data_IF_699220738718
#
_entry.id   IF_699220738718
#
_cell.length_a   1.000
_cell.length_b   1.000
_cell.length_c   1.000
_cell.angle_alpha   90.00
_cell.angle_beta   90.00
_cell.angle_gamma   90.00
#
_symmetry.space_group_name_H-M   'P 1'
#
loop_
_entity.id
_entity.type
_entity.pdbx_description
1 polymer ?
#
# COMPACT_ATOMS: atom_id res chain seq x y z
N UNK A 1 15.44 -21.13 -30.99
CA UNK A 1 14.93 -20.82 -29.74
C UNK A 1 15.67 -20.93 -28.50
N UNK A 2 16.30 -20.56 -27.99
CA UNK A 2 16.94 -20.11 -26.71
C UNK A 2 16.18 -20.59 -25.22
N UNK A 3 15.83 -21.80 -24.73
CA UNK A 3 15.08 -21.56 -23.79
C UNK A 3 15.42 -20.79 -22.57
N UNK A 4 14.52 -19.89 -21.91
CA UNK A 4 14.83 -18.83 -20.99
C UNK A 4 15.09 -19.35 -19.70
N UNK A 5 16.39 -19.36 -19.09
CA UNK A 5 16.97 -19.49 -18.09
C UNK A 5 15.77 -20.01 -17.05
N UNK A 6 15.28 -20.94 -16.31
CA UNK A 6 14.18 -21.20 -15.12
C UNK A 6 14.68 -20.30 -13.87
N UNK A 7 13.72 -19.83 -13.65
CA UNK A 7 13.45 -18.67 -12.20
C UNK A 7 14.23 -19.43 -11.36
N UNK A 8 15.22 -18.77 -10.47
CA UNK A 8 15.81 -19.13 -9.23
C UNK A 8 14.59 -19.47 -8.20
N UNK A 9 14.75 -20.30 -7.32
CA UNK A 9 13.34 -20.88 -6.38
C UNK A 9 12.84 -19.46 -5.53
N UNK A 10 13.47 -18.95 -4.99
CA UNK A 10 13.31 -17.48 -4.35
C UNK A 10 12.38 -16.72 -5.17
N UNK A 11 13.07 -16.48 -6.15
CA UNK A 11 12.52 -15.47 -7.43
C UNK A 11 11.21 -16.40 -7.70
N UNK A 12 10.78 -17.44 -7.97
CA UNK A 12 9.46 -18.02 -8.55
C UNK A 12 8.68 -17.91 -7.08
N UNK A 13 9.08 -17.86 -5.77
CA UNK A 13 8.23 -18.17 -4.31
C UNK A 13 7.76 -16.63 -4.25
N UNK A 14 8.53 -15.80 -4.47
CA UNK A 14 8.11 -13.69 -4.58
C UNK A 14 6.83 -13.77 -5.49
N UNK A 15 6.79 -14.38 -6.96
CA UNK A 15 5.92 -14.20 -7.97
C UNK A 15 4.97 -15.27 -7.09
N UNK A 16 4.69 -16.40 -6.82
CA UNK A 16 3.93 -17.01 -6.26
C UNK A 16 2.94 -16.28 -5.51
N UNK A 17 3.53 -15.57 -4.33
CA UNK A 17 3.07 -14.56 -3.13
C UNK A 17 2.28 -13.88 -4.18
N UNK A 18 2.99 -12.81 -4.82
CA UNK A 18 2.32 -11.65 -5.18
C UNK A 18 0.82 -12.75 -5.90
N UNK A 19 1.09 -13.42 -6.74
CA UNK A 19 -0.55 -13.78 -7.12
C UNK A 19 -0.92 -14.39 -6.34
N UNK A 20 -0.81 -15.23 -5.56
CA UNK A 20 -1.79 -15.56 -4.46
C UNK A 20 -2.64 -14.25 -3.61
N UNK A 21 -1.40 -12.82 -3.34
CA UNK A 21 -2.38 -11.79 -2.58
C UNK A 21 -3.23 -11.41 -3.56
N UNK A 22 -2.48 -11.40 -4.89
CA UNK A 22 -3.93 -10.82 -6.13
C UNK A 22 -4.99 -11.79 -6.17
N UNK A 23 -5.37 -13.13 -6.09
CA UNK A 23 -6.10 -13.60 -6.11
C UNK A 23 -7.00 -13.56 -4.83
N UNK A 24 -6.39 -13.31 -3.71
CA UNK A 24 -7.31 -13.43 -2.42
C UNK A 24 -8.01 -11.82 -2.51
N UNK A 25 -7.18 -10.66 -3.38
CA UNK A 25 -7.67 -9.34 -2.80
C UNK A 25 -8.67 -8.73 -4.40
N UNK A 26 -8.65 -9.82 -5.30
CA UNK A 26 -8.57 -9.02 -6.98
C UNK A 26 -10.11 -8.99 -6.89
N UNK A 27 -11.48 -9.54 -5.98
CA UNK A 27 -12.59 -9.32 -5.96
C UNK A 27 -13.08 -7.99 -5.31
N UNK A 28 -12.42 -8.22 -4.30
CA UNK A 28 -12.39 -7.31 -2.68
C UNK A 28 -12.30 -5.57 -3.48
N UNK A 29 -10.89 -5.67 -4.05
CA UNK A 29 -10.26 -4.58 -4.54
C UNK A 29 -11.22 -3.94 -6.35
N UNK A 30 -12.15 -4.99 -6.54
CA UNK A 30 -12.22 -4.92 -7.73
C UNK A 30 -11.22 -4.83 -9.07
N UNK A 31 -10.16 -5.25 -8.81
CA UNK A 31 -8.99 -5.58 -9.33
C UNK A 31 -8.85 -6.56 -10.28
N UNK A 32 -7.94 -5.86 -11.86
CA UNK A 32 -7.88 -7.09 -12.68
C UNK A 32 -6.83 -6.82 -13.01
N UNK A 33 -5.99 -7.75 -13.84
CA UNK A 33 -4.55 -7.94 -14.64
C UNK A 33 -4.83 -6.51 -15.71
N UNK A 34 -5.95 -6.35 -16.29
CA UNK A 34 -6.14 -5.01 -17.21
C UNK A 34 -5.07 -3.61 -16.42
N UNK A 35 -6.14 -3.48 -15.23
CA UNK A 35 -6.25 -2.52 -14.24
C UNK A 35 -4.94 -2.29 -13.98
N UNK A 36 -4.09 -3.78 -13.77
CA UNK A 36 -2.62 -3.13 -13.02
C UNK A 36 -2.11 -3.25 -14.34
N UNK A 37 -1.96 -3.34 -15.63
CA UNK A 37 -1.72 -2.75 -16.77
C UNK A 37 -1.86 -1.78 -17.06
N UNK A 38 -3.16 -0.99 -17.02
CA UNK A 38 -3.22 0.23 -17.15
C UNK A 38 -2.17 1.08 -16.51
N UNK A 39 -1.98 0.99 -14.96
CA UNK A 39 -1.61 1.63 -14.11
C UNK A 39 0.09 1.96 -14.13
N UNK A 40 0.36 0.39 -14.82
CA UNK A 40 1.82 0.16 -14.85
C UNK A 40 2.23 1.03 -16.67
N UNK A 41 1.42 0.66 -17.82
CA UNK A 41 1.95 1.03 -18.99
C UNK A 41 2.08 -0.15 -19.46
N UNK A 42 1.55 -1.17 -19.28
CA UNK A 42 2.16 -2.75 -20.17
C UNK A 42 1.14 -3.20 -20.45
N UNK A 43 1.06 -4.35 -20.96
CA UNK A 43 -0.19 -5.22 -21.62
C UNK A 43 -0.52 -6.23 -20.33
N UNK A 44 -2.04 -6.04 -20.54
CA UNK A 44 -2.13 -7.80 -19.51
C UNK A 44 -1.68 -8.70 -19.55
N UNK A 45 -1.54 -9.22 -20.69
CA UNK A 45 -0.10 -10.44 -20.69
C UNK A 45 0.99 -10.23 -19.98
N UNK A 46 1.47 -8.96 -20.40
CA UNK A 46 2.76 -8.72 -19.56
C UNK A 46 2.97 -8.91 -18.30
N UNK A 47 1.72 -8.51 -17.72
CA UNK A 47 1.15 -8.74 -15.74
C UNK A 47 1.22 -10.45 -15.84
N UNK A 48 0.66 -10.60 -16.79
CA UNK A 48 1.08 -12.40 -16.30
C UNK A 48 2.44 -13.00 -16.39
N UNK A 49 2.84 -12.82 -17.07
CA UNK A 49 4.62 -13.24 -17.17
C UNK A 49 4.83 -13.23 -15.65
N UNK A 50 4.47 -11.88 -15.12
CA UNK A 50 5.47 -11.87 -13.54
C UNK A 50 4.34 -12.63 -12.10
N UNK A 51 3.01 -12.91 -12.33
CA UNK A 51 2.26 -13.65 -11.52
C UNK A 51 2.22 -15.05 -11.92
N UNK A 52 2.36 -15.56 -12.99
CA UNK A 52 2.60 -17.21 -13.89
C UNK A 52 4.33 -17.14 -13.63
N UNK A 53 5.84 -16.35 -12.77
CA UNK A 53 6.23 -16.66 -12.47
C UNK A 53 7.61 -17.08 -13.85
N UNK A 54 7.03 -16.44 -14.81
CA UNK A 54 7.71 -16.56 -15.97
C UNK A 54 8.68 -15.77 -16.09
N UNK A 55 8.78 -14.53 -15.48
CA UNK A 55 9.10 -13.19 -15.25
C UNK A 55 10.00 -12.80 -14.04
N UNK A 56 10.72 -12.65 -13.55
CA UNK A 56 11.05 -12.32 -11.90
C UNK A 56 10.61 -11.07 -11.75
N UNK A 57 10.15 -10.54 -10.80
CA UNK A 57 9.30 -9.03 -10.16
C UNK A 57 10.35 -8.28 -10.06
N UNK A 58 10.60 -7.21 -10.73
CA UNK A 58 10.82 -6.02 -10.86
C UNK A 58 10.51 -4.96 -9.93
N UNK A 59 11.42 -3.98 -9.26
CA UNK A 59 11.35 -2.96 -8.24
C UNK A 59 10.06 -2.18 -8.95
N UNK A 60 9.92 -1.59 -9.96
CA UNK A 60 9.02 -0.70 -10.94
C UNK A 60 7.37 -1.62 -10.66
N UNK A 61 7.47 -2.87 -10.85
CA UNK A 61 5.92 -3.54 -11.20
C UNK A 61 5.53 -3.88 -9.26
N UNK A 62 6.57 -3.96 -8.07
CA UNK A 62 6.46 -4.62 -6.77
C UNK A 62 5.89 -3.22 -6.34
N UNK A 63 6.36 -2.10 -6.83
CA UNK A 63 5.92 -0.91 -5.99
C UNK A 63 4.48 -0.14 -6.51
N UNK A 64 4.21 -0.51 -7.56
CA UNK A 64 2.65 -0.03 -8.28
C UNK A 64 1.90 -0.94 -7.82
N UNK A 65 2.59 -2.40 -7.79
CA UNK A 65 1.53 -3.40 -7.20
C UNK A 65 1.22 -3.46 -5.81
N UNK A 66 2.24 -2.95 -5.04
CA UNK A 66 1.96 -3.09 -3.78
C UNK A 66 0.52 -2.11 -3.63
N UNK A 67 0.51 -0.82 -3.93
CA UNK A 67 -0.36 0.31 -3.83
C UNK A 67 -1.62 -0.39 -4.34
N UNK A 68 -1.99 -0.87 -5.21
CA UNK A 68 -2.95 -1.27 -6.03
C UNK A 68 -3.70 -3.11 -5.07
N UNK A 69 -2.91 -3.48 -4.46
CA UNK A 69 -3.38 -4.21 -3.27
C UNK A 69 -3.63 -4.12 -2.00
N UNK A 70 -3.00 -2.73 -1.74
CA UNK A 70 -2.77 -2.34 -0.15
C UNK A 70 -2.12 -3.31 0.42
N UNK A 71 -1.11 -3.86 -0.09
CA UNK A 71 0.06 -4.88 0.93
C UNK A 71 1.27 -4.02 0.63
N UNK A 72 2.47 -3.90 1.95
CA UNK A 72 3.73 -3.09 1.19
C UNK A 72 4.01 -4.76 0.88
N UNK A 73 5.17 -4.12 0.34
CA UNK A 73 6.14 -5.05 -1.08
C UNK A 73 7.03 -6.13 -0.05
N UNK A 74 7.42 -6.17 0.94
CA UNK A 74 7.48 -6.75 2.13
C UNK A 74 6.87 -8.04 2.03
N UNK A 75 5.31 -8.10 2.13
CA UNK A 75 4.43 -9.10 2.28
C UNK A 75 4.63 -10.20 0.64
N UNK A 76 5.16 -9.79 0.36
CA UNK A 76 5.53 -10.45 -1.24
C UNK A 76 6.91 -10.35 -1.36
N UNK A 77 8.00 -9.98 -1.33
CA UNK A 77 9.28 -9.86 -2.11
C UNK A 77 10.40 -8.90 -0.81
N UNK A 78 10.55 -9.01 0.58
CA UNK A 78 11.60 -8.67 0.88
C UNK A 78 12.61 -8.08 0.27
N UNK A 79 12.92 -8.90 -0.23
CA UNK A 79 14.38 -8.42 -1.09
C UNK A 79 14.45 -7.27 -2.19
N UNK A 80 12.67 -7.13 -3.17
CA UNK A 80 12.49 -6.15 -3.87
C UNK A 80 12.39 -4.83 -2.64
N UNK A 81 11.67 -5.25 -1.60
CA UNK A 81 11.14 -4.09 -0.36
C UNK A 81 12.45 -3.61 0.18
N UNK A 82 13.91 -3.87 0.62
CA UNK A 82 15.03 -3.60 0.34
C UNK A 82 15.84 -2.50 -0.22
N UNK A 83 15.64 -3.59 -1.78
CA UNK A 83 16.72 -2.57 -3.11
C UNK A 83 15.27 -1.44 -3.21
N UNK A 84 14.30 -1.21 -2.85
CA UNK A 84 13.36 -0.07 -3.17
C UNK A 84 13.47 0.98 -2.08
N UNK A 85 14.00 0.43 -1.07
CA UNK A 85 14.27 1.10 0.02
C UNK A 85 15.93 1.89 -0.19
N UNK A 86 16.65 1.14 -0.55
CA UNK A 86 17.77 1.42 -0.99
C UNK A 86 18.18 2.89 -1.76
N UNK A 87 17.47 2.20 -3.06
CA UNK A 87 16.99 3.49 -4.24
C UNK A 87 16.07 4.49 -3.64
N UNK A 88 15.35 4.18 -3.26
CA UNK A 88 14.53 6.08 -2.16
C UNK A 88 16.03 6.28 -1.28
N UNK A 89 16.65 6.31 -0.52
CA UNK A 89 17.76 6.39 0.01
C UNK A 89 18.94 6.97 -0.57
N UNK A 90 19.11 6.31 -1.81
CA UNK A 90 20.33 7.45 -2.60
C UNK A 90 19.33 8.59 -3.91
N UNK A 91 18.13 9.12 -3.31
CA UNK A 91 17.68 10.00 -3.62
C UNK A 91 18.13 11.65 -3.54
N UNK A 92 18.26 12.36 -4.15
CA UNK A 92 18.85 13.76 -3.78
C UNK A 92 18.27 14.29 -2.52
N UNK A 93 18.58 15.09 -1.67
CA UNK A 93 17.69 15.18 -0.13
C UNK A 93 16.95 16.48 -0.43
N UNK A 94 17.12 17.21 -1.83
CA UNK A 94 15.83 18.36 -1.87
C UNK A 94 14.57 17.34 -2.88
N UNK A 95 14.73 16.54 -3.38
CA UNK A 95 13.87 15.55 -4.12
C UNK A 95 13.16 14.77 -3.14
N UNK A 96 13.73 14.06 -1.84
CA UNK A 96 13.46 13.56 -0.58
C UNK A 96 12.33 14.57 0.12
N UNK A 97 12.89 16.04 0.39
CA UNK A 97 12.25 17.17 0.99
C UNK A 97 10.70 17.53 0.34
N UNK A 98 10.91 17.80 -0.96
CA UNK A 98 10.12 17.53 -1.65
C UNK A 98 8.58 16.35 -1.93
N UNK A 99 8.76 15.53 -1.80
CA UNK A 99 7.53 14.47 -1.29
C UNK A 99 7.38 14.30 0.31
N UNK A 100 8.51 14.48 0.86
CA UNK A 100 7.99 14.75 2.34
C UNK A 100 6.69 15.61 2.24
N UNK A 101 7.12 17.06 1.92
CA UNK A 101 6.33 18.28 1.77
C UNK A 101 4.99 17.76 1.33
N UNK A 102 4.56 17.37 0.38
CA UNK A 102 3.59 17.02 -0.74
C UNK A 102 2.86 16.01 0.30
N UNK A 103 3.24 15.32 1.02
CA UNK A 103 2.45 14.17 2.03
C UNK A 103 2.57 15.21 3.08
N UNK A 104 3.30 15.84 3.68
CA UNK A 104 2.87 16.55 5.29
C UNK A 104 1.50 17.32 4.78
N UNK A 105 1.29 18.17 3.93
CA UNK A 105 0.04 19.00 3.59
C UNK A 105 -1.04 18.02 3.76
N UNK A 106 -1.14 17.08 2.97
CA UNK A 106 -2.49 15.78 3.30
C UNK A 106 -2.32 15.62 4.68
N UNK A 107 -1.40 15.01 5.14
CA UNK A 107 -1.18 14.40 7.01
C UNK A 107 -1.37 15.82 7.54
N UNK A 108 -1.33 16.89 7.73
CA UNK A 108 -2.01 17.80 8.30
C UNK A 108 -3.14 17.99 8.42
N UNK A 109 -4.19 17.91 7.35
CA UNK A 109 -5.19 17.79 6.59
C UNK A 109 -5.72 16.65 7.76
N UNK A 110 -5.31 15.75 8.26
CA UNK A 110 -5.75 14.64 8.76
C UNK A 110 -5.25 14.76 10.74
N UNK A 111 -4.78 15.63 10.81
CA UNK A 111 -3.77 15.41 12.30
C UNK A 111 -4.36 16.11 13.14
N UNK A 112 -4.28 15.94 14.45
CA UNK A 112 -5.00 16.69 15.38
C UNK A 112 -4.14 18.54 15.37
N UNK A 113 -4.98 19.19 15.83
CA UNK A 113 -4.19 20.41 15.70
C UNK A 113 -2.96 20.88 16.13
N UNK A 114 -2.61 20.29 17.30
CA UNK A 114 -0.93 19.89 17.69
C UNK A 114 -0.08 19.65 16.86
N UNK A 115 -0.59 18.53 16.19
CA UNK A 115 0.35 17.60 15.09
C UNK A 115 0.59 18.51 13.86
N UNK A 116 -0.83 19.28 13.45
CA UNK A 116 -0.85 20.52 12.55
C UNK A 116 0.09 21.31 12.73
N UNK A 117 0.03 22.36 13.34
CA UNK A 117 1.52 23.25 14.13
C UNK A 117 2.53 22.83 13.29
N UNK A 118 2.98 21.73 13.99
CA UNK A 118 4.32 20.87 13.99
C UNK A 118 4.47 20.80 12.30
N UNK A 119 3.37 20.30 11.66
CA UNK A 119 3.82 19.95 10.41
C UNK A 119 3.83 20.86 9.43
N UNK A 120 3.04 22.07 10.01
CA UNK A 120 3.40 23.62 9.24
C UNK A 120 4.71 24.01 9.09
N UNK A 121 5.22 23.90 10.40
CA UNK A 121 6.96 24.00 10.22
C UNK A 121 7.92 23.59 10.00
N UNK A 122 7.50 22.51 10.08
CA UNK A 122 8.00 21.61 8.56
C UNK A 122 8.43 21.42 7.68
N UNK A 123 7.25 21.79 7.13
CA UNK A 123 6.75 22.36 5.30
C UNK A 123 7.74 23.63 4.63
N UNK A 124 7.37 24.48 5.95
CA UNK A 124 8.22 25.76 6.06
C UNK A 124 9.78 25.56 6.12
N UNK A 125 10.00 24.54 6.94
CA UNK A 125 11.71 24.27 6.93
C UNK A 125 12.31 23.67 5.89
N UNK A 126 11.32 23.03 4.98
CA UNK A 126 11.55 22.16 3.83
C UNK A 126 11.55 23.03 2.54
N UNK A 127 10.98 24.18 2.75
CA UNK A 127 10.72 25.10 1.73
C UNK A 127 11.67 26.12 1.94
N UNK A 128 12.41 26.34 2.92
CA UNK A 128 13.82 26.96 2.99
C UNK A 128 14.95 26.43 2.67
N UNK A 129 15.30 24.76 2.63
CA UNK A 129 15.88 24.26 2.15
C UNK A 129 16.98 23.60 3.39
N UNK A 130 16.16 23.81 4.20
CA UNK A 130 16.98 23.46 5.86
C UNK A 130 17.17 22.41 6.49
N UNK A 131 16.74 21.36 5.73
CA UNK A 131 16.22 19.79 6.23
C UNK A 131 17.80 19.52 5.81
N UNK A 132 18.17 18.83 6.83
CA UNK A 132 19.30 17.66 7.06
C UNK A 132 18.49 15.92 6.45
N UNK A 133 19.34 15.44 6.35
CA UNK A 133 18.59 14.07 5.56
C UNK A 133 18.30 13.00 7.21
N UNK A 134 18.58 13.45 8.49
CA UNK A 134 18.32 12.96 9.64
C UNK A 134 16.81 13.26 9.97
N UNK A 135 16.24 15.34 9.36
CA UNK A 135 15.19 15.15 9.47
C UNK A 135 14.43 14.49 8.55
N UNK A 136 14.45 14.80 7.32
CA UNK A 136 13.87 13.89 6.61
C UNK A 136 13.28 12.79 6.78
N UNK A 137 14.27 11.92 7.14
CA UNK A 137 13.88 10.51 7.50
C UNK A 137 12.85 10.16 8.86
N UNK A 138 12.88 11.40 10.02
CA UNK A 138 11.75 11.34 11.24
C UNK A 138 10.91 12.36 10.50
N UNK A 139 10.86 12.84 9.37
CA UNK A 139 9.76 13.64 8.91
C UNK A 139 8.55 12.18 8.14
N UNK A 140 9.46 11.58 7.83
CA UNK A 140 9.17 10.87 6.40
C UNK A 140 7.99 9.19 7.58
N UNK A 141 9.03 9.44 8.46
CA UNK A 141 8.41 8.46 9.86
C UNK A 141 6.45 8.96 10.52
N UNK A 142 7.21 10.09 10.39
CA UNK A 142 5.59 10.96 11.10
C UNK A 142 4.72 10.88 10.18
N UNK A 143 4.91 11.24 9.16
CA UNK A 143 3.58 11.48 8.31
C UNK A 143 3.41 10.00 7.92
N UNK A 144 3.87 9.06 7.93
CA UNK A 144 3.69 7.81 7.44
C UNK A 144 2.61 7.09 8.36
N UNK A 145 3.04 7.82 9.72
CA UNK A 145 2.39 6.80 10.92
C UNK A 145 1.02 7.49 11.43
N UNK A 146 0.49 9.18 10.86
CA UNK A 146 -0.54 9.83 10.97
C UNK A 146 -1.59 9.58 9.50
N UNK A 147 -0.98 8.71 8.65
CA UNK A 147 -1.88 8.51 7.46
C UNK A 147 -2.14 7.09 7.83
N UNK A 148 -1.60 6.01 8.68
CA UNK A 148 -2.06 5.06 8.63
C UNK A 148 -2.69 4.99 10.14
N UNK A 149 -2.37 5.62 10.56
CA UNK A 149 -3.58 5.88 12.09
C UNK A 149 -4.71 5.97 11.61
N UNK A 150 -5.09 6.84 10.50
CA UNK A 150 -6.40 6.99 10.39
C UNK A 150 -7.52 6.31 9.00
N UNK A 151 -6.02 5.68 8.26
CA UNK A 151 -6.66 4.46 7.31
C UNK A 151 -7.23 3.71 8.44
N UNK A 152 -6.63 2.90 9.41
CA UNK A 152 -7.07 2.32 10.48
C UNK A 152 -8.34 2.13 11.29
N UNK A 153 -8.57 4.13 11.32
CA UNK A 153 -9.89 4.06 11.80
C UNK A 153 -11.26 4.35 11.60
N UNK A 154 -10.74 4.40 10.00
CA UNK A 154 -11.79 4.16 8.40
C UNK A 154 -11.72 2.98 8.37
N UNK A 155 -10.99 2.04 8.67
CA UNK A 155 -10.93 0.80 8.67
C UNK A 155 -12.09 0.10 9.64
N UNK A 156 -11.56 0.25 10.73
CA UNK A 156 -12.81 -0.35 12.11
C UNK A 156 -14.05 0.13 12.03
N UNK A 157 -14.15 1.60 11.41
CA UNK A 157 -15.85 1.77 11.74
C UNK A 157 -16.48 1.32 10.06
N UNK A 158 -15.74 0.55 9.11
CA UNK A 158 -16.34 -0.05 7.91
C UNK A 158 -16.87 -1.33 8.51
N UNK A 159 -16.07 -2.10 9.23
CA UNK A 159 -16.70 -3.23 10.03
C UNK A 159 -17.18 -3.54 10.98
N UNK A 160 -16.74 -2.11 12.02
CA UNK A 160 -17.77 -2.17 13.17
C UNK A 160 -20.01 -2.01 12.67
N UNK A 161 -19.85 -1.08 11.41
CA UNK A 161 -21.31 -0.63 10.41
C UNK A 161 -21.67 -1.86 10.16
N UNK A 162 -21.43 -2.95 9.74
CA UNK A 162 -22.26 -3.86 9.08
C UNK A 162 -22.42 -5.06 9.39
N UNK A 163 -22.14 -5.54 11.24
CA UNK A 163 -22.20 -7.11 11.80
C UNK A 163 -23.21 -6.64 12.83
N UNK A 164 -23.30 -5.24 13.63
CA UNK A 164 -23.71 -5.50 15.01
C UNK A 164 -25.04 -4.67 14.85
N UNK A 165 -26.01 -4.28 13.84
CA UNK A 165 -27.22 -4.16 13.79
C UNK A 165 -28.07 -5.04 13.23
N UNK A 166 -27.17 -5.22 12.09
CA UNK A 166 -27.56 -6.56 11.67
C UNK A 166 -28.65 -8.07 12.24
N UNK A 167 -27.53 -8.04 13.37
CA UNK A 167 -27.44 -9.49 14.08
C UNK A 167 -28.31 -9.00 15.40
N UNK A 168 -28.30 -7.80 15.67
CA UNK A 168 -29.14 -7.34 16.68
C UNK A 168 -30.71 -7.46 16.29
N UNK A 169 -30.99 -7.45 14.99
CA UNK A 169 -32.54 -7.32 13.96
C UNK A 169 -32.77 -8.87 14.17
N UNK A 170 -31.50 -10.36 13.42
CA UNK A 170 -32.14 -11.02 13.20
C UNK A 170 -32.60 -11.87 14.88
N UNK A 171 -31.91 -11.41 15.97
CA UNK A 171 -31.93 -12.35 16.91
C UNK A 171 -32.96 -11.60 17.67
N UNK A 172 -34.28 -10.54 17.41
CA UNK A 172 -35.08 -10.04 17.73
C UNK A 172 -36.57 -10.51 17.28
N UNK A 173 -36.63 -11.65 16.31
CA UNK A 173 -37.59 -12.08 15.79
C UNK A 173 -38.18 -13.09 17.40
N UNK A 174 -39.28 -13.13 17.71
CA UNK A 174 -40.11 -14.15 18.12
C UNK A 174 -40.44 -15.19 17.43
N UNK A 175 -40.23 -16.20 17.82
CA UNK A 175 -40.82 -17.73 17.48
C UNK A 175 -41.53 -17.38 17.39
N UNK A 176 -42.79 -17.37 16.34
CA UNK A 176 -44.18 -18.18 16.80
C UNK A 176 -44.37 -19.58 16.36
N UNK A 177 -44.57 -19.55 17.22
CA UNK A 177 -44.75 -21.66 17.28
C UNK A 177 -46.02 -21.61 16.54
N UNK A 178 -46.22 -23.08 15.81
CA UNK A 178 -47.43 -23.59 15.36
C UNK A 178 -48.27 -24.31 16.21
N UNK A 179 -49.76 -23.77 16.37
CA UNK A 179 -50.47 -24.53 17.31
C UNK A 179 -51.68 -23.98 16.58
N UNK A 180 -52.92 -24.65 16.01
CA UNK A 180 -53.49 -25.82 15.70
C UNK A 180 -54.46 -26.25 14.31
#
# INVERSE_FOLDING_TARGET
MSKKKPLSDDLRAECVAANALFLSKKNELKLSQKKIADALGITPAGVSLYLSAVNPLNAKFAAAFARLIKEPVEAFSPRLAQEIAAIAKGMPTEARAQNVRERSIVAASLASPKSREILEKITQAAEDGLLTDEDIELLEMMVHRIMQTKANAITDLIDDGSNTRLRNRLNAAPDTDPQQ
#
